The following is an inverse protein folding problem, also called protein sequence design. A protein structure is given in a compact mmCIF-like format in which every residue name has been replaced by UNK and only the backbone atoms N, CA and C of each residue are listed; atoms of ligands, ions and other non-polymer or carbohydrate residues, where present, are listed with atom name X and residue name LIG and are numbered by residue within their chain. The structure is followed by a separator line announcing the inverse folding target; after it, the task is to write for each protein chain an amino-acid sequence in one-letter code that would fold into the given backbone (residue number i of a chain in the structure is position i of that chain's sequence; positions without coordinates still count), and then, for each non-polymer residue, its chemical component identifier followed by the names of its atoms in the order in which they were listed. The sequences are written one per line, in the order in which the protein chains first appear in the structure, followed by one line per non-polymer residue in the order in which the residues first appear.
data_IF_133698269457
#
_entry.id   IF_133698269457
#
_cell.length_a   1.000
_cell.length_b   1.000
_cell.length_c   1.000
_cell.angle_alpha   90.00
_cell.angle_beta   90.00
_cell.angle_gamma   90.00
#
_symmetry.space_group_name_H-M   'P 1'
#
loop_
_entity.id
_entity.type
_entity.pdbx_description
1 polymer ?
#
# COMPACT_ATOMS: atom_id res chain seq x y z
N UNK A 1 16.40 -13.11 5.76
CA UNK A 1 14.99 -13.37 5.19
C UNK A 1 15.32 -14.45 4.09
N UNK A 2 15.28 -15.16 4.82
CA UNK A 2 15.80 -16.73 3.40
C UNK A 2 14.74 -18.09 3.51
N UNK A 3 13.37 -17.59 4.85
CA UNK A 3 12.85 -18.96 5.21
C UNK A 3 11.65 -19.42 3.92
N UNK A 4 11.46 -18.29 3.50
CA UNK A 4 10.51 -18.64 2.52
C UNK A 4 10.53 -18.94 0.67
N UNK A 5 11.68 -18.54 0.43
CA UNK A 5 12.35 -18.80 -0.50
C UNK A 5 13.36 -18.30 -0.97
N UNK A 6 14.76 -19.49 -1.04
CA UNK A 6 15.57 -18.88 -0.57
C UNK A 6 16.62 -18.73 -1.98
N UNK A 7 16.19 -18.86 -3.38
CA UNK A 7 16.53 -18.93 -4.62
C UNK A 7 15.34 -17.85 -5.42
N UNK A 8 14.54 -16.92 -4.62
CA UNK A 8 13.67 -15.93 -5.03
C UNK A 8 14.68 -14.94 -5.12
N UNK A 9 14.82 -14.74 -6.85
CA UNK A 9 15.27 -12.69 -6.52
C UNK A 9 14.17 -11.79 -6.46
N UNK A 10 15.40 -11.04 -5.65
CA UNK A 10 14.20 -9.72 -4.56
C UNK A 10 15.18 -8.13 -5.21
N UNK A 11 14.20 -7.76 -5.68
CA UNK A 11 14.14 -6.26 -6.29
C UNK A 11 13.72 -5.16 -5.18
N UNK A 12 14.42 -3.96 -4.73
CA UNK A 12 14.13 -3.12 -4.00
C UNK A 12 14.34 -2.10 -5.19
N UNK A 13 12.64 -1.11 -4.95
CA UNK A 13 12.04 -0.51 -5.64
C UNK A 13 11.92 0.91 -4.95
N UNK A 14 12.74 1.88 -4.78
CA UNK A 14 11.82 3.66 -3.65
C UNK A 14 10.54 4.35 -4.47
N UNK A 15 9.46 3.70 -4.57
CA UNK A 15 8.44 4.06 -4.98
C UNK A 15 7.45 5.62 -4.39
N UNK A 16 7.60 5.67 -3.52
CA UNK A 16 7.42 7.05 -2.68
C UNK A 16 8.64 8.28 -2.00
N UNK A 17 7.89 9.39 -1.95
CA UNK A 17 8.94 10.06 -1.44
C UNK A 17 10.09 10.75 -2.38
N UNK A 18 9.55 10.41 -3.81
CA UNK A 18 10.83 11.17 -4.71
C UNK A 18 10.82 12.57 -4.85
N UNK A 19 12.27 13.16 -5.52
CA UNK A 19 11.60 14.86 -5.41
C UNK A 19 10.69 14.90 -6.61
N UNK A 20 10.01 14.41 -7.54
CA UNK A 20 9.78 14.85 -8.33
C UNK A 20 7.69 14.67 -7.83
N UNK A 21 7.44 13.53 -6.79
CA UNK A 21 6.52 14.14 -5.91
C UNK A 21 6.26 14.86 -4.90
N UNK A 22 7.17 15.30 -4.32
CA UNK A 22 7.35 15.99 -3.06
C UNK A 22 7.09 17.51 -3.62
N UNK A 23 7.46 18.05 -4.61
CA UNK A 23 7.55 18.76 -5.36
C UNK A 23 6.23 19.23 -6.04
N UNK A 24 5.43 17.95 -6.67
CA UNK A 24 3.93 18.09 -7.14
C UNK A 24 3.30 18.02 -6.26
N UNK A 25 3.42 17.64 -5.03
CA UNK A 25 2.01 17.69 -4.03
C UNK A 25 2.60 18.17 -3.23
N UNK A 26 3.89 19.25 -3.14
CA UNK A 26 4.27 20.12 -1.65
C UNK A 26 4.12 19.61 -0.51
N UNK A 27 5.07 18.36 -0.32
CA UNK A 27 4.85 17.68 0.97
C UNK A 27 5.49 18.61 1.72
N UNK A 28 4.84 18.66 2.78
CA UNK A 28 5.67 19.57 4.52
C UNK A 28 7.37 18.99 4.51
N UNK A 29 8.06 19.18 4.94
CA UNK A 29 9.44 18.92 4.57
C UNK A 29 9.86 19.78 6.31
N UNK A 30 10.81 18.95 7.05
CA UNK A 30 11.36 18.99 8.01
C UNK A 30 13.10 19.41 7.95
N UNK A 31 13.36 20.74 8.72
CA UNK A 31 14.32 20.86 8.60
C UNK A 31 15.62 19.45 8.98
N UNK A 32 16.13 18.68 8.37
CA UNK A 32 17.23 17.56 8.82
C UNK A 32 18.08 17.67 9.99
N UNK A 33 17.88 17.03 10.79
CA UNK A 33 19.05 17.51 12.14
C UNK A 33 20.46 17.19 11.57
N UNK A 34 21.17 17.83 11.76
CA UNK A 34 22.59 18.70 11.55
C UNK A 34 23.64 18.18 12.79
N UNK A 35 22.93 16.90 13.49
CA UNK A 35 24.06 16.50 14.52
C UNK A 35 24.19 14.87 14.14
N UNK A 36 23.24 14.40 13.15
CA UNK A 36 23.54 12.86 12.68
C UNK A 36 24.85 12.73 12.15
N UNK A 37 25.68 11.96 12.11
CA UNK A 37 26.75 12.24 11.51
C UNK A 37 26.46 11.24 10.15
N UNK A 38 25.17 10.65 10.33
CA UNK A 38 24.47 10.19 8.54
C UNK A 38 24.29 11.35 7.66
N UNK A 39 24.41 12.37 8.29
CA UNK A 39 23.46 13.41 7.23
C UNK A 39 24.42 14.36 6.38
N UNK A 40 25.69 14.31 6.83
CA UNK A 40 26.80 14.72 6.26
C UNK A 40 26.48 14.82 4.57
N UNK A 41 26.36 13.88 4.07
CA UNK A 41 25.92 13.35 2.64
C UNK A 41 24.66 13.77 1.99
N UNK A 42 23.39 14.12 3.20
CA UNK A 42 22.26 14.46 2.75
C UNK A 42 21.98 16.20 2.28
N UNK A 43 21.49 15.90 1.28
CA UNK A 43 21.43 17.41 0.34
C UNK A 43 20.23 17.66 0.68
N UNK A 44 19.48 18.63 0.96
CA UNK A 44 17.96 18.80 1.38
C UNK A 44 17.49 18.92 2.63
N UNK A 45 15.94 18.99 2.41
CA UNK A 45 15.42 19.09 3.48
C UNK A 45 14.56 17.47 4.02
N UNK A 46 14.26 16.51 4.56
CA UNK A 46 13.52 15.52 4.73
C UNK A 46 12.11 15.51 4.88
N UNK A 47 11.54 14.20 4.22
CA UNK A 47 10.53 14.40 3.98
C UNK A 47 9.92 12.84 4.68
N UNK A 48 8.73 12.54 5.32
CA UNK A 48 8.65 11.62 5.64
C UNK A 48 7.36 10.78 4.87
N UNK A 49 7.29 9.58 4.96
CA UNK A 49 5.99 8.73 3.95
C UNK A 49 4.86 9.29 4.30
N UNK A 50 4.57 9.55 5.95
CA UNK A 50 3.44 10.29 6.40
C UNK A 50 2.89 11.40 6.15
N UNK A 51 3.19 12.60 5.40
CA UNK A 51 3.51 13.54 4.69
C UNK A 51 2.75 13.19 3.14
N UNK A 52 2.64 12.18 3.00
CA UNK A 52 2.08 11.88 1.86
C UNK A 52 0.21 11.56 1.90
N UNK A 53 -0.36 11.88 1.47
CA UNK A 53 -1.49 12.03 1.81
C UNK A 53 -2.04 10.30 1.09
N UNK A 54 -3.20 9.88 2.40
CA UNK A 54 -3.44 8.81 2.35
C UNK A 54 -4.07 7.61 1.45
N UNK A 55 -4.50 8.45 0.52
CA UNK A 55 -5.09 8.19 -1.13
C UNK A 55 -4.15 7.93 -1.48
N UNK A 56 -3.70 8.91 -2.12
CA UNK A 56 -2.14 9.30 -2.81
C UNK A 56 -1.05 8.01 -2.66
N UNK A 57 -1.04 7.61 -1.57
CA UNK A 57 0.09 6.38 -1.06
C UNK A 57 -0.72 5.32 -1.29
N UNK A 58 -1.78 4.94 -1.04
CA UNK A 58 -2.92 3.77 -1.16
C UNK A 58 -2.90 3.71 -2.60
N UNK A 59 -2.74 4.27 -3.62
CA UNK A 59 -3.28 4.12 -5.07
C UNK A 59 -2.10 4.06 -6.13
N UNK A 60 -0.85 4.64 -5.24
CA UNK A 60 0.88 4.49 -5.39
C UNK A 60 0.89 2.93 -4.79
N UNK A 61 0.78 2.62 -4.06
CA UNK A 61 1.42 0.93 -3.65
C UNK A 61 0.35 0.39 -4.52
N UNK A 62 -0.77 0.55 -4.71
CA UNK A 62 -1.93 -0.93 -5.67
C UNK A 62 -1.05 -0.95 -6.97
N UNK A 63 -0.62 0.48 -7.67
CA UNK A 63 -0.45 0.60 -8.55
C UNK A 63 0.96 -0.12 -8.85
N UNK A 64 1.89 0.02 -8.30
CA UNK A 64 2.90 -0.52 -7.95
C UNK A 64 2.79 -2.28 -7.72
N UNK A 65 1.74 -2.85 -7.04
CA UNK A 65 1.57 -4.15 -7.02
C UNK A 65 1.10 -4.66 -8.08
N UNK A 66 0.50 -4.15 -8.63
CA UNK A 66 -1.13 -4.80 -9.85
C UNK A 66 0.32 -4.60 -10.37
N UNK A 67 1.26 -3.98 -11.29
CA UNK A 67 1.57 -4.48 -12.73
C UNK A 67 2.50 -5.34 -12.09
N UNK A 68 2.79 -6.00 -11.24
CA UNK A 68 3.67 -7.47 -11.17
C UNK A 68 2.80 -8.56 -11.46
N UNK A 69 1.25 -8.33 -11.19
CA UNK A 69 0.02 -9.40 -11.18
C UNK A 69 -0.46 -9.32 -12.60
N UNK A 70 -1.19 -10.57 -13.39
CA UNK A 70 -1.74 -10.70 -14.15
C UNK A 70 -3.14 -9.89 -14.50
N UNK A 71 -3.61 -8.86 -15.04
CA UNK A 71 -4.69 -8.10 -14.86
C UNK A 71 -5.99 -8.95 -15.47
N UNK A 72 -5.68 -10.04 -16.04
CA UNK A 72 -7.22 -10.48 -16.68
C UNK A 72 -6.84 -11.37 -15.39
N UNK A 73 -6.22 -12.04 -14.84
CA UNK A 73 -6.25 -12.97 -13.33
C UNK A 73 -6.86 -11.97 -12.65
N UNK A 74 -6.66 -11.36 -12.35
CA UNK A 74 -6.79 -10.35 -10.85
C UNK A 74 -8.71 -10.43 -11.22
N UNK A 75 -8.56 -9.41 -11.91
CA UNK A 75 -10.29 -8.77 -12.67
C UNK A 75 -11.01 -10.19 -12.47
N UNK A 76 -10.79 -11.40 -13.52
CA UNK A 76 -11.69 -12.54 -12.82
C UNK A 76 -11.92 -12.74 -11.68
N UNK A 77 -10.55 -12.73 -10.66
CA UNK A 77 -10.52 -13.02 -9.53
C UNK A 77 -11.27 -11.96 -8.67
N UNK A 78 -11.71 -11.13 -8.61
CA UNK A 78 -12.45 -9.76 -8.27
C UNK A 78 -13.91 -10.01 -8.93
N UNK A 79 -14.29 -10.46 -9.83
CA UNK A 79 -15.65 -10.52 -10.46
C UNK A 79 -15.87 -11.83 -9.20
N UNK A 80 -15.43 -12.82 -9.27
CA UNK A 80 -15.70 -13.94 -8.41
C UNK A 80 -16.01 -13.81 -7.45
N UNK A 81 -14.77 -13.03 -6.52
CA UNK A 81 -14.98 -12.43 -4.88
C UNK A 81 -16.49 -11.53 -4.95
N UNK A 82 -16.73 -10.48 -5.95
CA UNK A 82 -17.83 -9.65 -5.45
C UNK A 82 -19.13 -10.77 -5.72
N UNK A 83 -19.22 -11.82 -6.55
CA UNK A 83 -20.50 -12.78 -6.34
C UNK A 83 -20.54 -13.18 -5.36
N UNK A 84 -19.53 -14.05 -4.69
CA UNK A 84 -19.18 -14.74 -3.46
C UNK A 84 -19.77 -13.70 -2.18
N UNK A 85 -19.65 -12.55 -2.46
CA UNK A 85 -20.02 -11.67 -1.50
C UNK A 85 -21.27 -11.34 -1.16
N UNK A 86 -22.00 -11.11 -2.81
CA UNK A 86 -23.59 -10.99 -3.00
C UNK A 86 -24.18 -12.17 -2.21
N UNK A 87 -23.42 -13.39 -2.68
CA UNK A 87 -23.59 -14.85 -2.12
C UNK A 87 -24.38 -14.79 -0.56
N UNK A 88 -22.56 -14.44 -0.14
CA UNK A 88 -22.74 -14.41 1.15
C UNK A 88 -23.93 -13.70 2.06
N UNK A 89 -23.81 -11.82 1.29
CA UNK A 89 -25.22 -11.17 1.74
C UNK A 89 -26.77 -11.66 2.37
N UNK A 90 -26.69 -12.33 1.29
CA UNK A 90 -27.71 -12.79 0.72
C UNK A 90 -27.85 -13.88 2.02
N UNK A 91 -27.45 -14.87 2.17
CA UNK A 91 -27.46 -15.81 3.00
C UNK A 91 -27.75 -14.93 4.15
N UNK A 92 -26.35 -14.35 4.67
CA UNK A 92 -26.66 -13.42 6.35
C UNK A 92 -28.07 -12.92 6.42
N UNK A 93 -28.83 -12.22 4.91
CA UNK A 93 -30.19 -11.98 5.08
C UNK A 93 -31.00 -12.75 5.72
N UNK A 94 -31.11 -13.80 5.02
CA UNK A 94 -32.03 -14.99 5.60
C UNK A 94 -31.84 -16.03 6.98
N UNK A 95 -30.83 -16.05 6.92
CA UNK A 95 -30.78 -16.43 8.66
C UNK A 95 -31.41 -15.65 9.92
N UNK A 96 -32.32 -16.17 10.71
CA UNK A 96 -32.88 -15.51 11.12
C UNK A 96 -31.68 -15.55 12.24
N UNK A 97 -31.58 -14.28 13.67
CA UNK A 97 -30.68 -14.32 14.03
C UNK A 97 -30.98 -14.85 15.49
N UNK A 98 -30.60 -15.65 15.66
CA UNK A 98 -30.43 -16.88 16.74
C UNK A 98 -29.72 -16.75 17.58
N UNK A 99 -28.72 -15.74 17.79
CA UNK A 99 -28.42 -15.67 18.87
C UNK A 99 -28.14 -14.35 20.01
N UNK A 100 -28.72 -14.14 20.46
CA UNK A 100 -29.01 -12.90 21.66
C UNK A 100 -30.16 -12.89 22.58
N UNK A 101 -30.24 -13.54 23.22
CA UNK A 101 -30.93 -13.31 24.67
C UNK A 101 -30.39 -14.98 25.49
N UNK A 102 -29.75 -14.77 26.53
CA UNK A 102 -29.87 -15.10 27.95
C UNK A 102 -28.47 -14.75 28.78
#
# INVERSE_FOLDING_TARGET
MSRLAPEAEIHFERVAVNPDQIAEWDLPTRPTKSSDSRSRNFVGESVEVDAVPSTQLRGLVESVIERHVDAGILDRTNIAEAAELESLRALVATVPRAWGAS
#
